data_IF_621459784586
#
_entry.id   IF_621459784586
#
_cell.length_a   1.000
_cell.length_b   1.000
_cell.length_c   1.000
_cell.angle_alpha   90.00
_cell.angle_beta   90.00
_cell.angle_gamma   90.00
#
_symmetry.space_group_name_H-M   'P 1'
#
loop_
_entity.id
_entity.type
_entity.pdbx_description
1 polymer ?
#
# COMPACT_ATOMS: atom_id res chain seq x y z
N UNK A 1 -5.74 11.29 -13.28
CA UNK A 1 -6.52 10.51 -14.45
C UNK A 1 -6.70 9.60 -12.76
N UNK A 2 -6.08 8.27 -12.74
CA UNK A 2 -6.27 7.17 -12.07
C UNK A 2 -8.12 7.52 -11.20
N UNK A 3 -7.69 8.85 -10.53
CA UNK A 3 -8.94 9.12 -9.33
C UNK A 3 -9.77 9.63 -10.25
N UNK A 4 -9.80 9.93 -11.50
CA UNK A 4 -11.17 10.03 -12.24
C UNK A 4 -11.96 9.25 -12.93
N UNK A 5 -11.23 8.09 -13.08
CA UNK A 5 -11.83 6.66 -13.40
C UNK A 5 -12.49 6.23 -12.32
N UNK A 6 -11.80 6.36 -11.06
CA UNK A 6 -12.26 5.17 -10.09
C UNK A 6 -13.97 6.52 -9.31
N UNK A 7 -13.61 7.24 -9.68
CA UNK A 7 -14.87 7.80 -9.52
C UNK A 7 -16.03 7.99 -10.42
N UNK A 8 -15.61 7.98 -11.51
CA UNK A 8 -16.69 8.08 -12.61
C UNK A 8 -17.01 6.51 -12.82
N UNK A 9 -16.30 5.08 -12.30
CA UNK A 9 -16.65 4.16 -12.69
C UNK A 9 -17.55 3.86 -11.21
N UNK A 10 -17.68 4.45 -9.89
CA UNK A 10 -18.34 4.12 -8.76
C UNK A 10 -19.74 5.50 -9.08
N UNK A 11 -19.39 6.34 -9.89
CA UNK A 11 -21.04 7.08 -10.00
C UNK A 11 -22.19 6.24 -10.97
N UNK A 12 -20.91 5.34 -12.09
CA UNK A 12 -21.87 4.39 -13.13
C UNK A 12 -22.75 3.32 -12.61
N UNK A 13 -21.56 2.79 -11.65
CA UNK A 13 -22.42 1.77 -10.85
C UNK A 13 -23.50 2.23 -9.90
N UNK A 14 -23.17 3.27 -9.07
CA UNK A 14 -24.61 3.96 -8.69
C UNK A 14 -25.74 4.12 -9.28
N UNK A 15 -25.70 4.63 -10.38
CA UNK A 15 -26.41 4.84 -11.62
C UNK A 15 -26.88 4.03 -11.63
N UNK A 16 -26.83 2.44 -11.40
CA UNK A 16 -27.40 1.23 -12.09
C UNK A 16 -28.34 0.59 -10.93
N UNK A 17 -28.16 1.05 -9.92
CA UNK A 17 -28.82 0.51 -8.35
C UNK A 17 -29.65 1.92 -8.11
N UNK A 18 -29.77 3.15 -9.08
CA UNK A 18 -31.01 4.20 -8.20
C UNK A 18 -32.65 3.19 -8.72
N UNK A 19 -33.45 3.71 -7.84
CA UNK A 19 -34.61 3.14 -8.35
C UNK A 19 -35.58 3.97 -9.38
N UNK A 20 -36.32 3.42 -10.05
CA UNK A 20 -36.88 4.13 -11.35
C UNK A 20 -37.55 5.94 -11.16
N UNK A 21 -38.25 6.26 -9.94
CA UNK A 21 -38.36 7.59 -9.92
C UNK A 21 -37.68 8.01 -9.87
N UNK A 22 -36.34 8.13 -9.61
CA UNK A 22 -35.16 9.23 -9.44
C UNK A 22 -34.81 9.42 -10.97
N UNK A 23 -34.97 8.71 -11.84
CA UNK A 23 -34.19 8.98 -12.98
C UNK A 23 -34.33 10.11 -13.37
N UNK A 24 -35.46 11.00 -13.40
CA UNK A 24 -35.54 12.14 -13.46
C UNK A 24 -34.61 13.28 -13.14
N UNK A 25 -34.13 12.91 -11.64
CA UNK A 25 -32.80 13.26 -11.27
C UNK A 25 -31.83 13.41 -11.30
N UNK A 26 -32.08 12.07 -12.40
CA UNK A 26 -29.96 11.71 -12.38
C UNK A 26 -28.62 12.38 -12.79
N UNK A 27 -29.09 13.22 -13.10
CA UNK A 27 -27.88 14.63 -13.64
C UNK A 27 -27.64 15.34 -12.11
N UNK A 28 -28.39 15.81 -11.75
CA UNK A 28 -27.89 16.45 -10.20
C UNK A 28 -27.62 15.80 -9.15
N UNK A 29 -28.13 14.57 -9.13
CA UNK A 29 -27.67 13.70 -7.86
C UNK A 29 -26.14 12.78 -8.39
N UNK A 30 -26.06 12.33 -9.57
CA UNK A 30 -24.60 11.96 -9.75
C UNK A 30 -23.72 12.80 -9.83
N UNK A 31 -23.73 14.49 -10.35
CA UNK A 31 -22.82 15.49 -10.11
C UNK A 31 -22.76 15.04 -7.91
N UNK A 32 -24.20 15.51 -7.33
CA UNK A 32 -23.82 15.56 -6.00
C UNK A 32 -23.16 13.97 -5.42
N UNK A 33 -23.30 13.12 -6.13
CA UNK A 33 -22.13 11.96 -5.49
C UNK A 33 -21.15 11.94 -6.03
N UNK A 34 -20.22 12.50 -7.07
CA UNK A 34 -19.26 12.53 -7.89
C UNK A 34 -18.43 13.80 -6.67
N UNK A 35 -18.93 14.92 -6.25
CA UNK A 35 -18.56 15.74 -5.39
C UNK A 35 -18.06 14.95 -3.90
N UNK A 36 -19.31 14.12 -3.19
CA UNK A 36 -18.79 13.47 -2.04
C UNK A 36 -17.82 12.25 -2.11
N UNK A 37 -18.29 12.12 -3.23
CA UNK A 37 -16.54 11.04 -3.08
C UNK A 37 -15.28 11.15 -4.05
N UNK A 38 -15.17 12.48 -4.70
CA UNK A 38 -14.26 13.23 -4.77
C UNK A 38 -13.39 13.88 -3.28
N UNK A 39 -14.40 14.33 -2.36
CA UNK A 39 -14.03 15.06 -1.07
C UNK A 39 -13.76 13.98 -0.13
N UNK A 40 -13.80 12.65 -0.41
CA UNK A 40 -14.27 11.63 0.38
C UNK A 40 -12.45 10.86 0.35
N UNK A 41 -12.73 10.91 -1.26
CA UNK A 41 -11.48 10.03 -1.34
C UNK A 41 -10.17 11.23 -0.88
N UNK A 42 -10.05 12.66 -1.15
CA UNK A 42 -9.24 13.41 -1.01
C UNK A 42 -8.73 13.56 -0.10
N UNK A 43 -9.92 12.99 1.46
CA UNK A 43 -9.86 12.76 2.49
C UNK A 43 -8.99 11.56 3.06
N UNK A 44 -9.16 10.82 2.25
CA UNK A 44 -7.67 9.33 2.27
C UNK A 44 -6.27 9.74 2.00
N UNK A 45 -5.56 9.70 2.82
CA UNK A 45 -4.34 9.86 1.86
C UNK A 45 -3.85 8.68 1.04
N UNK A 46 -4.25 8.87 -0.32
CA UNK A 46 -4.34 7.53 -1.18
C UNK A 46 -2.87 8.17 -1.80
N UNK A 47 -2.32 7.26 -2.01
CA UNK A 47 -0.76 7.17 -2.45
C UNK A 47 -1.01 6.78 -4.17
N UNK A 48 -0.29 7.21 -4.94
CA UNK A 48 -0.25 6.36 -6.37
C UNK A 48 0.23 5.16 -6.35
N UNK A 49 -0.59 4.14 -7.32
CA UNK A 49 0.12 3.15 -7.22
C UNK A 49 1.65 3.17 -7.69
N UNK A 50 2.35 3.89 -8.45
CA UNK A 50 3.67 4.16 -8.44
C UNK A 50 4.53 4.24 -7.07
N UNK A 51 4.22 4.81 -6.58
CA UNK A 51 4.86 5.40 -5.18
C UNK A 51 4.46 3.90 -4.30
N UNK A 52 3.29 3.69 -4.24
CA UNK A 52 2.91 2.01 -3.46
C UNK A 52 3.84 0.98 -4.08
N UNK A 53 4.13 0.58 -5.28
CA UNK A 53 5.42 0.12 -5.84
C UNK A 53 6.78 0.35 -5.88
N UNK A 54 6.77 1.64 -5.67
CA UNK A 54 8.42 2.15 -5.11
C UNK A 54 8.01 1.74 -3.67
N UNK A 55 7.60 1.63 -2.57
CA UNK A 55 7.73 1.96 -1.26
C UNK A 55 7.90 0.11 -0.97
N UNK A 56 7.31 -0.86 -2.16
CA UNK A 56 7.31 -2.21 -1.65
C UNK A 56 8.60 -2.94 -2.55
N UNK A 57 9.22 -1.99 -2.93
CA UNK A 57 10.55 -2.30 -3.60
C UNK A 57 11.56 -2.35 -2.30
N UNK A 58 11.32 -0.99 -2.04
CA UNK A 58 12.50 -0.80 -0.98
C UNK A 58 12.28 -1.67 0.24
N UNK A 59 10.71 -1.54 0.37
CA UNK A 59 10.63 -2.57 1.73
C UNK A 59 11.50 -4.02 1.31
N UNK A 60 11.06 -5.29 0.18
CA UNK A 60 12.09 -6.13 -0.43
C UNK A 60 13.35 -5.43 -0.03
N UNK A 61 13.96 -4.94 -0.54
CA UNK A 61 15.72 -4.28 -0.56
C UNK A 61 15.99 -4.23 1.02
N UNK A 62 15.43 -3.74 2.02
CA UNK A 62 15.59 -3.33 3.26
C UNK A 62 15.75 -4.75 3.56
N UNK A 63 14.83 -5.63 3.71
CA UNK A 63 14.41 -6.84 4.25
C UNK A 63 15.98 -7.39 3.89
N UNK A 64 15.76 -7.79 2.68
CA UNK A 64 17.00 -8.37 2.05
C UNK A 64 18.40 -8.27 2.85
N UNK A 65 18.76 -6.70 2.91
CA UNK A 65 20.07 -6.71 3.17
C UNK A 65 20.00 -6.75 5.12
N UNK A 66 18.54 -6.89 5.70
CA UNK A 66 18.95 -7.32 7.31
C UNK A 66 19.05 -8.78 7.19
N UNK A 67 18.47 -9.52 6.32
CA UNK A 67 18.85 -11.11 6.42
C UNK A 67 19.99 -11.42 5.48
N UNK A 68 20.93 -10.63 5.12
CA UNK A 68 22.02 -10.93 5.34
C UNK A 68 23.05 -10.45 6.24
N UNK A 69 22.65 -9.00 6.72
CA UNK A 69 23.34 -8.48 8.09
C UNK A 69 23.33 -9.41 9.01
N UNK A 70 22.01 -10.20 9.46
CA UNK A 70 21.75 -11.22 10.64
C UNK A 70 22.77 -12.58 10.22
N UNK A 71 22.86 -13.00 9.09
CA UNK A 71 23.81 -13.74 8.92
C UNK A 71 25.61 -13.52 9.26
N UNK A 72 25.68 -12.62 9.11
CA UNK A 72 27.12 -12.24 9.31
C UNK A 72 27.19 -12.43 10.70
N UNK A 73 26.33 -11.59 11.47
CA UNK A 73 26.46 -11.74 12.74
C UNK A 73 26.46 -12.85 13.32
N UNK A 74 25.78 -14.15 13.35
CA UNK A 74 25.57 -15.33 13.84
C UNK A 74 26.82 -15.92 13.02
N UNK A 75 27.37 -15.59 11.95
CA UNK A 75 28.97 -16.31 11.22
C UNK A 75 30.00 -15.96 12.31
N UNK A 76 29.54 -14.18 12.49
CA UNK A 76 30.76 -13.85 13.63
C UNK A 76 30.26 -13.90 15.37
N UNK A 77 29.34 -14.02 15.78
CA UNK A 77 29.11 -14.98 17.07
C UNK A 77 29.58 -16.50 16.91
N UNK A 78 29.19 -17.20 16.32
CA UNK A 78 29.83 -18.28 15.83
C UNK A 78 31.34 -18.69 16.31
N UNK A 79 32.05 -17.76 15.55
CA UNK A 79 33.51 -17.48 15.31
C UNK A 79 34.15 -16.78 16.65
N UNK A 80 33.60 -16.11 17.67
CA UNK A 80 33.79 -15.65 18.94
C UNK A 80 33.82 -16.81 19.90
N UNK A 81 32.43 -17.54 19.40
CA UNK A 81 32.08 -18.85 20.91
C UNK A 81 33.41 -19.59 20.20
N UNK A 82 33.59 -20.21 19.06
CA UNK A 82 34.77 -21.23 18.71
C UNK A 82 36.26 -20.65 19.22
N UNK A 83 36.54 -19.58 19.56
CA UNK A 83 37.60 -18.65 19.63
C UNK A 83 37.95 -18.82 21.74
N UNK A 84 36.39 -18.82 22.22
CA UNK A 84 36.21 -18.96 23.58
C UNK A 84 36.48 -20.02 24.01
N UNK A 85 36.09 -21.25 23.75
CA UNK A 85 36.60 -22.70 23.68
C UNK A 85 38.06 -23.37 23.25
N UNK A 86 38.50 -22.65 22.65
CA UNK A 86 39.93 -22.82 22.50
C UNK A 86 40.83 -22.02 23.11
N UNK A 87 40.88 -21.05 24.28
CA UNK A 87 41.02 -20.53 25.10
C UNK A 87 41.23 -20.84 26.50
N UNK A 88 39.85 -21.63 27.06
CA UNK A 88 39.87 -22.38 28.33
C UNK A 88 40.26 -23.78 28.34
N UNK A 89 40.49 -24.47 27.02
CA UNK A 89 41.33 -25.72 26.69
C UNK A 89 42.68 -25.89 26.84
N UNK A 90 43.44 -24.60 26.82
CA UNK A 90 44.80 -24.34 26.98
C UNK A 90 45.36 -23.81 28.25
#
# INVERSE_FOLDING_TARGET
MALEQIVNRVSEQLSQVLPPGVRQLRGDIEENIKAVLREALARMELVTREEFDVQAALLTRTRSRLEAVEREMKSLEHRVAALENRTDQS
#
